data_IF_155184740724
#
_entry.id   IF_155184740724
#
_cell.length_a   1.000
_cell.length_b   1.000
_cell.length_c   1.000
_cell.angle_alpha   90.00
_cell.angle_beta   90.00
_cell.angle_gamma   90.00
#
_symmetry.space_group_name_H-M   'P 1'
#
loop_
_entity.id
_entity.type
_entity.pdbx_description
1 polymer ?
#
# COMPACT_ATOMS: atom_id res chain seq x y z
N UNK A 1 -19.68 -2.64 -18.34
CA UNK A 1 -21.16 -2.47 -17.31
C UNK A 1 -22.44 -2.24 -17.88
N UNK A 2 -23.94 -2.35 -17.75
CA UNK A 2 -24.82 -2.58 -18.49
C UNK A 2 -25.88 -2.05 -17.31
N UNK A 3 -27.08 -1.74 -17.72
CA UNK A 3 -28.09 -1.47 -17.12
C UNK A 3 -29.15 -2.34 -18.02
N UNK A 4 -29.85 -2.99 -17.10
CA UNK A 4 -31.70 -3.88 -17.84
C UNK A 4 -32.54 -3.05 -17.45
N UNK A 5 -32.74 -2.53 -18.52
CA UNK A 5 -33.88 -1.72 -18.76
C UNK A 5 -35.31 -2.34 -18.69
N UNK A 6 -35.49 -3.57 -18.49
CA UNK A 6 -36.80 -4.39 -18.42
C UNK A 6 -36.79 -4.86 -16.61
N UNK A 7 -35.43 -4.16 -15.83
CA UNK A 7 -35.57 -4.95 -14.55
C UNK A 7 -36.72 -4.12 -13.70
N UNK A 8 -37.63 -4.87 -13.18
CA UNK A 8 -38.44 -4.72 -12.30
C UNK A 8 -38.01 -4.54 -10.63
N UNK A 9 -38.09 -3.41 -10.14
CA UNK A 9 -37.50 -3.23 -8.65
C UNK A 9 -38.41 -4.01 -7.48
N UNK A 10 -37.64 -4.71 -6.62
CA UNK A 10 -38.81 -5.67 -5.44
C UNK A 10 -39.12 -4.68 -4.72
N UNK A 11 -40.57 -4.32 -4.43
CA UNK A 11 -41.23 -3.53 -3.56
C UNK A 11 -41.10 -3.74 -2.06
N UNK A 12 -40.50 -4.85 -2.08
CA UNK A 12 -40.26 -5.23 -0.26
C UNK A 12 -38.60 -4.96 -0.06
N UNK A 13 -38.08 -4.78 -0.95
CA UNK A 13 -36.41 -4.28 -0.77
C UNK A 13 -36.19 -2.78 -1.28
N UNK A 14 -36.24 -1.99 -0.37
CA UNK A 14 -36.42 -0.62 -0.73
C UNK A 14 -35.03 -0.11 -1.47
N UNK A 15 -33.60 -0.96 -1.22
CA UNK A 15 -32.52 -0.73 -2.05
C UNK A 15 -31.97 -1.33 -3.56
N UNK A 16 -33.43 -2.52 -3.57
CA UNK A 16 -33.25 -3.00 -5.03
C UNK A 16 -34.42 -2.03 -5.93
N UNK A 17 -33.30 -1.09 -6.37
CA UNK A 17 -34.56 0.42 -7.72
C UNK A 17 -33.75 0.21 -8.78
N UNK A 18 -32.59 -0.49 -9.14
CA UNK A 18 -31.82 -0.51 -10.47
C UNK A 18 -31.16 -1.94 -10.46
N UNK A 19 -30.61 -2.31 -11.85
CA UNK A 19 -30.22 -3.59 -11.79
C UNK A 19 -28.94 -3.33 -12.96
N UNK A 20 -28.04 -3.41 -12.02
CA UNK A 20 -26.88 -3.04 -12.82
C UNK A 20 -25.46 -3.98 -12.90
N UNK A 21 -25.02 -4.37 -13.83
CA UNK A 21 -23.71 -5.55 -14.19
C UNK A 21 -22.74 -5.25 -14.87
N UNK A 22 -21.38 -6.33 -14.81
CA UNK A 22 -20.55 -6.06 -15.84
C UNK A 22 -20.30 -6.83 -15.98
N UNK A 23 -20.53 -7.18 -17.68
CA UNK A 23 -20.27 -8.28 -18.39
C UNK A 23 -18.95 -8.09 -19.36
N UNK A 24 -18.50 -9.10 -19.15
CA UNK A 24 -17.02 -8.90 -20.39
C UNK A 24 -17.16 -8.87 -21.57
N UNK A 25 -18.44 -9.67 -21.96
CA UNK A 25 -18.91 -9.69 -23.31
C UNK A 25 -20.34 -9.00 -23.78
N UNK A 26 -21.29 -8.53 -24.60
CA UNK A 26 -22.17 -8.09 -24.64
C UNK A 26 -23.33 -8.94 -24.30
N UNK A 27 -24.13 -9.03 -23.19
CA UNK A 27 -24.70 -9.61 -23.04
C UNK A 27 -26.46 -9.37 -23.59
N UNK A 28 -26.60 -10.83 -24.02
CA UNK A 28 -27.86 -10.67 -24.45
C UNK A 28 -29.21 -10.42 -24.12
N UNK A 29 -30.07 -10.03 -25.40
CA UNK A 29 -31.46 -9.36 -24.86
C UNK A 29 -32.26 -10.23 -24.84
N UNK A 30 -33.34 -10.52 -24.34
CA UNK A 30 -34.89 -11.10 -24.08
C UNK A 30 -35.74 -10.41 -24.02
N UNK A 31 -36.66 -11.45 -23.57
CA UNK A 31 -37.96 -10.83 -23.30
C UNK A 31 -38.32 -10.13 -22.30
N UNK A 32 -36.87 -10.71 -20.94
CA UNK A 32 -37.27 -10.36 -19.72
C UNK A 32 -36.02 -8.98 -19.31
N UNK A 33 -35.02 -9.27 -20.11
CA UNK A 33 -33.94 -8.52 -19.97
C UNK A 33 -33.47 -7.56 -21.31
N UNK A 34 -33.09 -6.42 -20.79
CA UNK A 34 -32.63 -5.33 -21.91
C UNK A 34 -31.84 -4.92 -21.62
N UNK A 35 -30.36 -5.23 -21.76
CA UNK A 35 -29.00 -4.65 -21.22
C UNK A 35 -28.77 -3.55 -22.13
N UNK A 36 -28.30 -2.47 -21.74
CA UNK A 36 -28.07 -1.09 -21.84
C UNK A 36 -26.94 -1.06 -21.72
N UNK A 37 -26.08 -0.38 -22.81
CA UNK A 37 -24.51 -0.43 -22.03
C UNK A 37 -24.36 1.10 -21.93
N UNK A 38 -24.16 1.24 -20.23
CA UNK A 38 -24.49 2.92 -19.71
C UNK A 38 -23.65 3.69 -20.54
N UNK A 39 -22.17 3.35 -20.98
CA UNK A 39 -21.34 4.31 -21.53
C UNK A 39 -22.11 4.90 -23.13
N UNK A 40 -22.74 4.01 -23.92
CA UNK A 40 -23.62 4.85 -24.95
C UNK A 40 -24.36 5.50 -24.74
N UNK A 41 -25.12 6.10 -23.46
CA UNK A 41 -26.08 7.40 -23.29
C UNK A 41 -25.09 8.55 -23.53
N UNK A 42 -23.89 8.63 -23.17
CA UNK A 42 -23.33 10.00 -23.51
C UNK A 42 -23.17 10.26 -25.47
N UNK A 43 -23.35 9.04 -26.04
CA UNK A 43 -23.48 9.21 -27.70
C UNK A 43 -24.82 9.33 -28.00
N UNK A 44 -25.56 8.83 -27.17
CA UNK A 44 -27.31 8.96 -27.39
C UNK A 44 -27.65 10.31 -27.95
N UNK A 45 -28.11 10.34 -29.06
CA UNK A 45 -28.39 11.83 -29.42
C UNK A 45 -30.43 12.07 -29.24
N UNK A 46 -31.00 10.76 -29.77
CA UNK A 46 -32.58 10.78 -28.55
C UNK A 46 -32.63 9.60 -28.00
N UNK A 47 -33.36 9.98 -26.35
CA UNK A 47 -34.00 8.30 -26.03
C UNK A 47 -35.23 7.85 -27.00
N UNK A 48 -35.88 8.63 -27.40
CA UNK A 48 -36.93 8.60 -28.05
C UNK A 48 -36.78 7.50 -29.41
N UNK A 49 -35.98 7.96 -30.22
CA UNK A 49 -35.46 7.20 -31.39
C UNK A 49 -34.99 5.75 -31.25
N UNK A 50 -34.18 5.94 -30.33
CA UNK A 50 -33.68 4.85 -29.79
C UNK A 50 -34.90 3.49 -29.19
N UNK A 51 -35.61 3.97 -28.10
CA UNK A 51 -36.60 3.36 -27.50
C UNK A 51 -37.51 2.88 -28.67
N UNK A 52 -37.69 3.15 -29.70
CA UNK A 52 -38.85 3.64 -30.87
C UNK A 52 -38.20 2.39 -31.85
N UNK A 53 -36.85 2.27 -32.20
CA UNK A 53 -35.86 1.29 -32.87
C UNK A 53 -35.52 0.28 -31.90
N UNK A 54 -35.78 0.15 -30.99
CA UNK A 54 -35.79 -1.44 -30.45
C UNK A 54 -37.06 -2.02 -29.25
N UNK A 55 -37.95 -1.30 -29.65
CA UNK A 55 -39.63 -1.85 -29.20
C UNK A 55 -39.41 -1.68 -27.62
N UNK A 56 -39.04 -0.33 -27.12
CA UNK A 56 -39.22 -0.24 -25.74
C UNK A 56 -40.38 0.33 -25.39
N UNK A 57 -40.79 0.20 -24.15
CA UNK A 57 -42.16 0.89 -23.59
C UNK A 57 -41.98 2.14 -23.02
N UNK A 58 -42.49 2.48 -22.40
CA UNK A 58 -42.56 3.95 -21.99
C UNK A 58 -41.79 3.83 -20.54
N UNK A 59 -42.02 3.07 -19.81
CA UNK A 59 -41.19 2.62 -18.39
C UNK A 59 -39.69 2.61 -18.58
N UNK A 60 -39.31 2.30 -19.97
CA UNK A 60 -37.89 1.27 -20.09
C UNK A 60 -37.48 3.10 -20.89
N UNK A 61 -38.04 3.52 -21.56
CA UNK A 61 -37.51 5.07 -22.35
C UNK A 61 -37.18 6.15 -21.29
N UNK A 62 -38.28 5.82 -20.25
CA UNK A 62 -38.42 6.55 -18.85
C UNK A 62 -36.81 6.68 -18.47
N UNK A 63 -36.47 5.14 -18.19
CA UNK A 63 -35.22 4.78 -17.63
C UNK A 63 -34.12 5.31 -18.00
N UNK A 64 -34.01 5.40 -19.47
CA UNK A 64 -33.10 6.41 -20.16
C UNK A 64 -33.48 7.37 -20.35
N UNK A 65 -33.78 8.00 -20.01
CA UNK A 65 -34.09 9.35 -20.36
C UNK A 65 -33.66 9.90 -18.68
N UNK A 66 -33.73 9.56 -17.59
CA UNK A 66 -33.13 9.20 -16.33
C UNK A 66 -31.67 9.31 -16.51
N UNK A 67 -31.38 8.00 -16.99
CA UNK A 67 -30.09 7.94 -17.28
C UNK A 67 -29.50 9.23 -17.81
N UNK A 68 -29.81 9.42 -19.22
CA UNK A 68 -29.28 10.87 -20.33
C UNK A 68 -29.41 11.51 -19.00
N UNK A 69 -30.07 12.18 -18.42
CA UNK A 69 -30.39 13.73 -17.30
C UNK A 69 -29.40 13.33 -16.37
N UNK A 70 -29.18 12.12 -15.32
CA UNK A 70 -28.13 12.25 -15.13
C UNK A 70 -26.74 12.30 -15.16
N UNK A 71 -26.47 11.87 -16.29
CA UNK A 71 -24.98 11.83 -16.79
C UNK A 71 -24.79 12.61 -17.61
N UNK A 72 -25.50 13.51 -18.68
CA UNK A 72 -25.43 15.15 -19.09
C UNK A 72 -26.18 15.78 -19.16
N UNK A 73 -26.98 16.16 -17.82
CA UNK A 73 -27.87 17.53 -17.68
C UNK A 73 -27.51 17.76 -16.13
N UNK A 74 -28.01 16.42 -15.64
CA UNK A 74 -27.26 17.29 -13.84
C UNK A 74 -26.27 16.50 -13.41
N UNK A 75 -25.53 17.98 -12.71
CA UNK A 75 -24.31 18.15 -12.69
C UNK A 75 -23.87 17.66 -10.99
N UNK A 76 -24.38 16.41 -11.26
CA UNK A 76 -24.16 15.54 -9.85
C UNK A 76 -22.71 15.25 -9.54
N UNK A 77 -21.96 14.41 -10.65
CA UNK A 77 -20.63 14.19 -11.03
C UNK A 77 -19.27 15.80 -10.77
N UNK A 78 -18.72 16.09 -9.65
CA UNK A 78 -17.73 17.00 -9.78
C UNK A 78 -16.77 16.50 -10.33
N UNK A 79 -16.41 16.51 -11.72
CA UNK A 79 -15.18 16.55 -12.56
C UNK A 79 -14.43 17.15 -12.59
N UNK A 80 -12.73 16.79 -12.78
CA UNK A 80 -11.92 17.85 -13.07
C UNK A 80 -10.59 17.12 -14.13
N UNK A 81 -10.45 17.51 -15.04
CA UNK A 81 -9.40 17.15 -16.02
C UNK A 81 -7.62 17.35 -15.94
N UNK A 82 -7.19 16.62 -14.97
CA UNK A 82 -6.07 16.02 -15.13
C UNK A 82 -4.79 16.82 -16.13
N UNK A 83 -4.36 17.19 -16.45
CA UNK A 83 -3.54 16.68 -17.29
C UNK A 83 -2.20 16.17 -17.15
N UNK A 84 -1.77 16.59 -16.21
CA UNK A 84 -0.42 16.36 -15.01
C UNK A 84 -0.23 14.82 -15.24
N UNK A 85 0.59 13.84 -16.08
CA UNK A 85 1.08 12.89 -15.77
C UNK A 85 1.37 12.39 -14.36
N UNK A 86 1.23 13.51 -13.22
CA UNK A 86 1.90 13.23 -11.68
C UNK A 86 1.10 12.63 -11.20
N UNK A 87 1.10 11.05 -11.26
CA UNK A 87 0.81 10.21 -10.15
C UNK A 87 0.51 10.74 -8.68
N UNK A 88 2.07 11.81 -7.90
CA UNK A 88 1.90 11.77 -6.61
C UNK A 88 0.46 13.05 -6.86
N UNK A 89 0.74 13.88 -7.63
CA UNK A 89 -0.50 14.65 -7.53
C UNK A 89 -1.99 14.14 -7.39
N UNK A 90 -2.20 13.19 -8.92
CA UNK A 90 -3.10 12.26 -8.91
C UNK A 90 -3.74 11.99 -7.05
N UNK A 91 -2.65 11.40 -6.79
CA UNK A 91 -2.61 10.46 -5.18
C UNK A 91 -3.35 11.66 -4.08
N UNK A 92 -2.44 13.15 -4.36
CA UNK A 92 -3.05 14.04 -3.24
C UNK A 92 -4.29 14.44 -3.41
N UNK A 93 -4.69 14.97 -4.35
CA UNK A 93 -6.06 15.06 -5.01
C UNK A 93 -7.22 13.84 -4.59
N UNK A 94 -6.59 12.46 -4.73
CA UNK A 94 -7.38 11.53 -3.80
C UNK A 94 -7.87 11.48 -2.56
N UNK A 95 -6.82 11.70 -2.09
CA UNK A 95 -6.33 11.93 -0.65
C UNK A 95 -7.36 12.55 -0.05
N UNK A 96 -7.57 13.92 -0.66
CA UNK A 96 -8.16 15.44 -0.07
C UNK A 96 -9.17 15.50 -0.77
N UNK A 97 -10.04 14.46 -1.55
CA UNK A 97 -11.30 14.41 -2.16
C UNK A 97 -11.63 13.14 -1.12
N UNK A 98 -11.13 11.81 -0.48
CA UNK A 98 -11.88 10.93 0.27
C UNK A 98 -11.65 12.03 2.08
N UNK A 99 -10.89 12.67 2.11
CA UNK A 99 -10.86 12.79 3.59
C UNK A 99 -12.16 13.46 4.17
N UNK A 100 -13.33 13.42 2.82
CA UNK A 100 -14.62 14.38 3.40
C UNK A 100 -15.64 12.72 3.97
N UNK A 101 -15.06 11.41 3.73
CA UNK A 101 -15.90 10.59 3.64
C UNK A 101 -15.11 9.50 4.26
N UNK A 102 -14.90 8.11 4.88
CA UNK A 102 -13.89 6.87 4.80
C UNK A 102 -12.69 7.12 4.39
N UNK A 103 -11.52 7.61 5.22
CA UNK A 103 -10.07 7.68 5.19
C UNK A 103 -9.55 6.66 4.70
N UNK A 104 -9.15 6.37 3.04
CA UNK A 104 -8.47 5.02 2.76
C UNK A 104 -7.00 5.82 2.72
N UNK A 105 -6.18 4.75 3.27
CA UNK A 105 -4.63 5.23 3.91
C UNK A 105 -4.08 5.35 2.40
N UNK A 106 -2.23 6.47 2.69
CA UNK A 106 -1.90 6.32 1.39
C UNK A 106 -1.22 5.33 1.19
N UNK A 107 -1.44 4.04 1.67
CA UNK A 107 -0.95 2.78 1.71
C UNK A 107 -1.98 2.26 1.02
N UNK A 108 -3.48 2.19 1.29
CA UNK A 108 -4.19 1.38 0.46
C UNK A 108 -4.37 1.76 -0.99
N UNK A 109 -4.10 2.93 -0.97
CA UNK A 109 -4.32 4.06 -2.49
C UNK A 109 -3.10 3.31 -2.98
N UNK A 110 -1.67 3.58 -2.71
CA UNK A 110 -0.58 3.12 -3.05
C UNK A 110 -0.54 1.65 -3.38
N UNK A 111 -0.87 0.83 -2.62
CA UNK A 111 -1.31 -0.87 -3.27
C UNK A 111 -2.16 -0.71 -3.87
N UNK A 112 -3.56 -0.15 -4.46
CA UNK A 112 -3.96 -0.21 -5.61
C UNK A 112 -3.37 0.04 -6.58
N UNK A 113 -2.53 1.02 -6.93
CA UNK A 113 -2.03 1.40 -7.80
C UNK A 113 -0.71 0.20 -8.40
N UNK A 114 -0.06 -0.21 -7.45
CA UNK A 114 1.26 -1.26 -6.69
C UNK A 114 0.44 -2.55 -7.34
N UNK A 115 -0.25 -2.73 -7.36
CA UNK A 115 -1.43 -4.21 -8.19
C UNK A 115 -1.30 -4.26 -9.40
N UNK A 116 -1.56 -3.12 -10.06
CA UNK A 116 -1.74 -3.16 -11.57
C UNK A 116 -0.80 -2.95 -12.19
N UNK A 117 0.50 -2.49 -11.35
CA UNK A 117 1.89 -2.39 -11.50
C UNK A 117 2.39 -3.35 -11.81
N UNK A 118 2.47 -4.11 -10.85
CA UNK A 118 2.85 -6.08 -10.91
C UNK A 118 2.41 -6.86 -11.82
N UNK A 119 3.58 -7.40 -12.17
CA UNK A 119 3.39 -8.65 -13.20
C UNK A 119 2.57 -10.00 -12.13
N UNK A 120 2.85 -9.91 -11.01
CA UNK A 120 2.88 -11.39 -10.28
C UNK A 120 1.73 -11.10 -9.41
N UNK A 121 1.11 -12.25 -8.80
CA UNK A 121 -0.11 -11.98 -7.67
C UNK A 121 0.64 -11.18 -6.46
N UNK A 122 1.00 -9.74 -6.27
CA UNK A 122 2.18 -9.61 -5.57
C UNK A 122 1.10 -9.19 -4.23
N UNK A 123 -0.31 -9.04 -4.28
CA UNK A 123 -1.20 -8.58 -3.41
C UNK A 123 -1.55 -10.04 -2.54
N UNK A 124 -1.66 -10.89 -3.15
CA UNK A 124 -1.73 -12.03 -2.25
C UNK A 124 -0.47 -12.32 -1.49
N UNK A 125 0.77 -12.47 -2.28
CA UNK A 125 1.97 -12.73 -1.43
C UNK A 125 2.32 -11.91 -0.26
N UNK A 126 1.93 -10.45 -0.59
CA UNK A 126 2.32 -9.60 0.49
C UNK A 126 1.16 -9.49 1.51
N UNK A 127 -0.06 -9.91 1.38
CA UNK A 127 -1.12 -10.54 2.41
C UNK A 127 -0.59 -11.78 3.15
N UNK A 128 0.37 -12.48 2.46
CA UNK A 128 0.51 -14.07 3.17
C UNK A 128 2.09 -13.60 4.33
N UNK A 129 2.82 -12.67 3.40
CA UNK A 129 3.46 -12.44 4.10
C UNK A 129 3.20 -12.14 5.52
N UNK A 130 2.37 -10.42 5.60
CA UNK A 130 2.01 -9.86 6.84
C UNK A 130 1.50 -10.25 7.76
N UNK A 131 0.87 -11.64 6.96
CA UNK A 131 -0.03 -12.44 8.06
C UNK A 131 0.74 -13.54 8.65
N UNK A 132 1.70 -14.14 8.06
CA UNK A 132 2.80 -15.03 8.62
C UNK A 132 3.62 -14.46 9.48
N UNK A 133 3.88 -12.88 9.34
CA UNK A 133 5.01 -11.90 10.29
C UNK A 133 4.12 -11.71 10.89
N UNK A 134 2.57 -11.45 10.92
CA UNK A 134 1.98 -11.20 12.80
C UNK A 134 1.74 -12.52 13.50
N UNK A 135 1.55 -13.86 13.04
CA UNK A 135 1.45 -15.37 13.67
C UNK A 135 2.90 -15.43 14.24
N UNK A 136 3.99 -14.46 13.98
CA UNK A 136 5.25 -14.71 14.81
C UNK A 136 5.38 -13.81 15.56
N UNK A 137 4.29 -13.35 16.01
CA UNK A 137 4.59 -11.91 17.03
C UNK A 137 4.66 -10.70 16.23
N UNK A 138 5.24 -10.52 15.32
CA UNK A 138 5.68 -8.94 14.79
C UNK A 138 4.46 -8.07 13.70
N UNK A 139 2.91 -8.37 14.67
CA UNK A 139 1.84 -7.29 14.17
C UNK A 139 2.29 -5.89 13.90
N UNK A 140 3.19 -5.41 13.93
CA UNK A 140 3.81 -4.15 13.51
C UNK A 140 4.48 -4.19 12.34
N UNK A 141 4.39 -5.45 11.83
CA UNK A 141 4.75 -5.41 10.27
C UNK A 141 3.87 -5.11 9.35
N UNK A 142 3.13 -4.37 9.29
CA UNK A 142 1.93 -4.27 8.19
C UNK A 142 2.17 -3.38 6.63
N UNK A 143 1.39 -3.89 5.76
CA UNK A 143 1.76 -3.50 4.73
C UNK A 143 2.57 -2.88 3.99
N UNK A 144 2.38 -1.43 4.20
CA UNK A 144 3.59 -0.27 4.69
C UNK A 144 4.59 -0.30 4.69
N UNK A 145 4.67 -1.22 5.93
CA UNK A 145 6.18 -1.41 6.14
C UNK A 145 6.93 -2.26 5.82
N UNK A 146 6.13 -3.15 5.25
CA UNK A 146 6.98 -4.57 4.17
C UNK A 146 6.84 -4.06 3.17
N UNK A 147 6.04 -3.27 2.36
CA UNK A 147 6.43 -2.60 0.99
C UNK A 147 7.98 -1.65 1.16
N UNK A 148 8.04 -0.81 2.41
CA UNK A 148 9.04 -0.02 2.55
C UNK A 148 9.93 -0.71 2.59
N UNK A 149 10.45 -1.69 3.84
CA UNK A 149 11.22 -2.61 3.67
C UNK A 149 11.76 -3.76 2.04
N UNK A 150 11.04 -4.10 1.17
CA UNK A 150 10.95 -4.12 0.09
C UNK A 150 12.23 -3.20 -1.02
N UNK A 151 11.61 -1.76 -0.57
CA UNK A 151 12.41 -0.70 -1.35
C UNK A 151 13.75 -0.39 -0.27
N UNK A 152 13.90 -0.53 1.13
CA UNK A 152 15.35 -0.45 1.37
C UNK A 152 16.06 -2.04 0.68
N UNK A 153 15.89 -3.12 0.72
CA UNK A 153 16.10 -3.90 0.52
C UNK A 153 17.09 -3.88 -1.17
N UNK A 154 16.24 -3.62 -1.89
CA UNK A 154 16.22 -3.79 -3.53
C UNK A 154 17.50 -2.17 -3.42
N UNK A 155 17.56 -1.61 -2.88
CA UNK A 155 18.48 -0.72 -2.46
C UNK A 155 18.17 0.91 -3.49
N UNK A 156 16.55 0.71 -3.18
CA UNK A 156 15.90 2.02 -4.06
C UNK A 156 16.17 3.00 -2.75
N UNK A 157 16.16 4.59 -3.32
CA UNK A 157 15.20 5.64 -2.37
C UNK A 157 14.35 5.11 -1.14
N UNK A 158 14.29 4.91 0.19
CA UNK A 158 13.67 4.45 0.70
C UNK A 158 12.54 5.64 1.42
N UNK A 159 12.66 6.65 1.04
CA UNK A 159 11.18 7.78 0.54
C UNK A 159 10.18 6.65 0.80
N UNK A 160 9.34 6.95 1.37
CA UNK A 160 7.89 5.71 0.73
C UNK A 160 6.82 7.15 -0.01
N UNK A 161 7.57 7.42 -1.06
CA UNK A 161 6.73 8.13 -1.76
C UNK A 161 6.88 7.39 -3.41
N UNK A 162 5.59 7.33 -4.02
CA UNK A 162 5.37 6.69 -4.99
C UNK A 162 6.12 7.08 -6.14
N UNK A 163 6.89 7.43 -6.61
CA UNK A 163 7.86 8.07 -7.12
C UNK A 163 8.88 7.26 -7.42
N UNK A 164 8.98 6.54 -6.17
CA UNK A 164 10.27 5.12 -5.74
C UNK A 164 9.50 3.85 -5.90
N UNK A 165 8.26 3.92 -6.26
CA UNK A 165 7.51 2.45 -7.09
C UNK A 165 7.46 2.77 -8.57
N UNK A 166 8.59 3.01 -8.88
CA UNK A 166 8.76 2.88 -10.59
C UNK A 166 8.85 1.88 -11.14
N UNK A 167 8.42 1.46 -12.65
CA UNK A 167 8.77 -0.03 -13.36
C UNK A 167 10.01 -0.51 -12.82
N UNK A 168 11.41 0.07 -13.14
CA UNK A 168 12.16 -0.45 -12.59
C UNK A 168 12.60 -1.28 -11.14
N UNK A 169 12.12 -0.09 -10.38
CA UNK A 169 12.14 -0.98 -8.24
C UNK A 169 10.62 -1.60 -8.87
N UNK A 170 9.63 -1.61 -9.15
CA UNK A 170 8.66 -2.88 -9.31
C UNK A 170 9.19 -4.19 -9.39
N UNK A 171 10.18 -4.04 -11.07
CA UNK A 171 11.08 -5.40 -10.83
C UNK A 171 11.77 -6.05 -10.07
N UNK A 172 12.68 -5.10 -9.80
CA UNK A 172 13.61 -5.43 -8.87
C UNK A 172 12.79 -6.45 -7.60
N UNK A 173 12.10 -5.91 -6.95
CA UNK A 173 11.24 -6.77 -6.12
C UNK A 173 11.13 -8.06 -6.63
N UNK A 174 9.96 -7.73 -7.75
CA UNK A 174 9.46 -9.17 -8.48
C UNK A 174 10.81 -9.53 -8.74
N UNK A 175 11.54 -9.39 -9.30
CA UNK A 175 12.98 -10.50 -9.50
C UNK A 175 13.87 -10.89 -8.27
N UNK A 176 13.60 -10.02 -7.18
CA UNK A 176 14.39 -10.64 -5.73
C UNK A 176 13.60 -10.88 -4.82
N UNK A 177 12.23 -11.15 -5.23
CA UNK A 177 11.31 -11.55 -4.27
C UNK A 177 11.10 -12.91 -3.22
N UNK A 178 11.90 -14.05 -3.31
CA UNK A 178 11.94 -15.06 -2.63
C UNK A 178 13.12 -14.13 -1.85
N UNK A 179 14.46 -13.65 -2.26
CA UNK A 179 15.78 -13.25 -1.38
C UNK A 179 14.99 -12.46 -0.13
N UNK A 180 14.22 -11.86 -0.70
CA UNK A 180 13.36 -10.61 0.06
C UNK A 180 12.91 -10.98 0.93
N UNK A 181 11.79 -11.90 1.33
CA UNK A 181 11.07 -12.98 1.97
C UNK A 181 11.70 -13.82 2.90
N UNK A 182 13.09 -14.32 2.40
CA UNK A 182 13.98 -15.04 3.03
C UNK A 182 14.54 -14.28 4.17
N UNK A 183 15.48 -13.38 3.97
CA UNK A 183 15.55 -12.09 4.58
C UNK A 183 15.08 -11.72 5.95
N UNK A 184 13.77 -10.83 5.38
CA UNK A 184 12.59 -10.77 6.08
C UNK A 184 12.83 -12.18 7.42
N UNK A 185 12.16 -13.07 7.04
CA UNK A 185 11.87 -14.37 8.34
C UNK A 185 13.15 -15.22 8.64
N UNK A 186 14.49 -14.76 8.29
CA UNK A 186 15.89 -14.92 9.33
C UNK A 186 15.83 -13.32 9.79
N UNK A 187 15.72 -12.63 9.56
CA UNK A 187 15.68 -11.18 10.71
C UNK A 187 14.41 -11.65 11.38
N UNK A 188 13.15 -11.85 11.51
CA UNK A 188 12.08 -12.12 12.21
C UNK A 188 12.66 -13.34 13.20
N UNK A 189 13.13 -14.51 12.94
CA UNK A 189 13.78 -15.53 13.72
C UNK A 189 14.87 -15.05 14.62
N UNK A 190 16.16 -14.01 14.29
CA UNK A 190 16.95 -13.70 14.85
C UNK A 190 16.11 -12.79 16.12
N UNK A 191 15.30 -11.74 15.94
CA UNK A 191 14.28 -11.32 16.92
C UNK A 191 13.50 -12.49 17.80
N UNK A 192 13.01 -13.09 17.03
CA UNK A 192 12.39 -13.96 17.87
C UNK A 192 13.32 -15.17 19.09
N UNK A 193 14.13 -14.73 18.61
CA UNK A 193 15.46 -15.77 19.71
C UNK A 193 15.87 -14.93 20.69
N UNK A 194 15.85 -13.63 20.43
CA UNK A 194 16.09 -12.51 21.16
C UNK A 194 15.08 -12.11 22.21
N UNK A 195 14.00 -12.60 21.73
CA UNK A 195 12.94 -12.62 23.20
C UNK A 195 11.74 -11.02 22.38
N UNK A 196 12.08 -10.85 21.75
CA UNK A 196 11.32 -9.41 20.84
C UNK A 196 9.90 -9.70 20.40
N UNK A 197 9.95 -11.10 20.05
CA UNK A 197 8.55 -11.53 18.98
C UNK A 197 7.28 -10.87 20.59
N UNK A 198 6.39 -10.34 19.84
CA UNK A 198 5.32 -9.37 20.72
C UNK A 198 5.94 -8.06 20.78
N UNK A 199 6.77 -7.89 21.29
CA UNK A 199 7.68 -6.73 22.02
C UNK A 199 8.49 -5.62 21.35
N UNK A 200 8.43 -5.97 20.06
CA UNK A 200 9.52 -4.69 18.91
C UNK A 200 8.55 -3.52 18.88
N UNK A 201 9.39 -2.37 19.97
CA UNK A 201 8.68 -1.09 19.55
C UNK A 201 8.65 -0.18 18.18
N UNK A 202 9.80 -0.99 16.87
CA UNK A 202 9.55 -0.63 15.62
C UNK A 202 9.99 -1.75 14.77
N UNK A 203 9.19 -1.60 13.30
CA UNK A 203 9.29 -2.82 12.68
C UNK A 203 10.25 -2.51 11.92
N UNK A 204 10.83 -1.24 11.57
CA UNK A 204 12.12 -1.09 11.23
C UNK A 204 12.92 -1.26 11.53
N UNK A 205 13.35 -2.19 12.55
CA UNK A 205 14.41 -2.38 13.44
C UNK A 205 14.46 -3.72 12.51
N UNK A 206 13.14 -4.23 12.51
CA UNK A 206 13.37 -5.62 11.81
C UNK A 206 13.54 -5.48 10.01
N UNK A 207 13.19 -4.42 9.57
CA UNK A 207 13.62 -4.15 7.84
C UNK A 207 14.87 -3.76 8.18
N UNK A 208 15.82 -3.27 9.25
CA UNK A 208 17.15 -3.35 9.27
C UNK A 208 18.21 -4.68 9.24
N UNK A 209 17.73 -5.56 10.13
CA UNK A 209 18.04 -6.67 10.09
C UNK A 209 17.82 -7.66 8.78
N UNK A 210 16.78 -7.47 8.23
CA UNK A 210 16.24 -8.26 6.95
C UNK A 210 17.36 -7.47 5.93
N UNK A 211 17.35 -6.48 5.99
CA UNK A 211 18.78 -5.50 4.89
C UNK A 211 20.04 -6.29 5.11
N UNK A 212 20.61 -6.67 6.57
CA UNK A 212 22.20 -6.76 6.60
C UNK A 212 21.82 -8.22 5.92
N UNK A 213 20.51 -9.36 6.65
CA UNK A 213 20.72 -10.47 5.66
C UNK A 213 20.08 -10.32 4.23
N UNK A 214 19.84 -8.98 3.69
CA UNK A 214 20.06 -9.37 1.89
C UNK A 214 21.31 -9.30 1.72
N UNK A 215 21.83 -8.09 2.29
CA UNK A 215 23.47 -7.86 1.65
C UNK A 215 24.56 -9.57 2.06
N UNK A 216 24.23 -9.79 3.62
CA UNK A 216 24.79 -10.96 3.48
C UNK A 216 24.45 -12.38 3.78
N UNK A 217 24.27 -13.36 3.13
CA UNK A 217 23.33 -14.28 3.26
C UNK A 217 23.70 -15.46 4.50
N UNK A 218 24.35 -14.68 5.83
CA UNK A 218 24.62 -15.06 6.78
C UNK A 218 25.48 -14.45 7.66
N UNK A 219 24.80 -14.33 9.39
CA UNK A 219 25.53 -13.64 10.23
C UNK A 219 26.18 -14.99 10.82
N UNK A 220 27.32 -14.64 11.08
CA UNK A 220 28.17 -15.45 12.38
C UNK A 220 27.59 -14.70 14.02
N UNK A 221 28.45 -15.45 15.16
CA UNK A 221 27.94 -15.16 16.14
C UNK A 221 28.35 -13.86 16.82
N UNK A 222 29.83 -13.42 16.41
CA UNK A 222 29.62 -11.90 16.58
C UNK A 222 28.78 -10.91 15.83
N UNK A 223 28.08 -11.40 14.69
CA UNK A 223 26.82 -10.46 14.16
C UNK A 223 25.97 -10.52 14.72
N UNK A 224 25.52 -11.55 15.31
CA UNK A 224 24.26 -11.79 16.12
C UNK A 224 24.55 -11.27 17.33
N UNK A 225 25.17 -10.66 18.33
CA UNK A 225 25.90 -10.03 19.32
C UNK A 225 25.87 -8.81 19.00
N UNK A 226 26.27 -8.49 17.79
CA UNK A 226 26.57 -6.93 17.47
C UNK A 226 25.20 -6.72 17.10
N UNK A 227 24.36 -7.18 16.56
CA UNK A 227 22.87 -7.35 16.07
C UNK A 227 21.95 -6.80 17.38
N UNK A 228 22.02 -7.64 18.10
CA UNK A 228 21.07 -7.29 19.67
C UNK A 228 21.90 -6.17 20.10
N UNK A 229 22.72 -5.80 20.58
CA UNK A 229 23.38 -4.32 20.70
C UNK A 229 22.46 -3.51 19.71
N UNK A 230 22.48 -3.66 18.63
CA UNK A 230 21.80 -2.62 17.72
C UNK A 230 20.11 -2.66 18.11
N UNK A 231 20.20 -3.71 18.52
CA UNK A 231 17.67 -3.97 18.86
C UNK A 231 17.82 -3.33 19.90
N UNK A 232 18.81 -3.39 20.99
CA UNK A 232 18.63 -2.77 22.33
C UNK A 232 18.77 -1.65 22.02
N UNK A 233 19.72 -0.88 21.33
CA UNK A 233 19.78 0.89 21.50
C UNK A 233 18.55 1.15 20.48
N UNK A 234 18.44 0.93 19.53
CA UNK A 234 17.32 1.38 18.85
C UNK A 234 16.02 1.42 19.42
N UNK A 235 15.45 0.03 20.03
CA UNK A 235 14.53 0.47 20.86
C UNK A 235 14.41 1.29 22.19
N UNK A 236 15.55 1.76 23.14
CA UNK A 236 15.99 2.23 24.06
C UNK A 236 15.57 3.78 23.31
N UNK A 237 15.92 3.98 22.63
CA UNK A 237 15.95 5.51 21.89
C UNK A 237 14.87 6.06 21.58
N UNK A 238 14.27 4.94 20.90
CA UNK A 238 13.06 5.05 20.05
C UNK A 238 13.41 5.52 18.40
N UNK A 239 14.97 5.03 18.19
CA UNK A 239 15.36 5.90 16.70
C UNK A 239 14.60 5.70 15.71
N UNK A 240 13.70 5.16 15.51
CA UNK A 240 12.90 5.08 14.31
C UNK A 240 11.72 5.89 14.75
N UNK A 241 11.36 6.55 15.72
CA UNK A 241 10.18 7.33 15.93
C UNK A 241 10.00 8.53 15.01
N UNK A 242 11.59 9.62 15.07
CA UNK A 242 11.48 10.69 14.38
C UNK A 242 12.17 10.10 12.96
N UNK A 243 11.35 10.87 11.84
CA UNK A 243 12.00 10.58 10.50
C UNK A 243 12.10 9.95 9.90
N UNK A 244 11.52 8.89 10.66
CA UNK A 244 11.62 7.41 9.80
C UNK A 244 12.29 7.06 8.64
N UNK A 245 12.43 7.93 6.85
CA UNK A 245 12.99 7.76 6.09
C UNK A 245 14.32 8.26 5.99
N UNK A 246 14.72 9.20 6.59
CA UNK A 246 15.50 9.95 7.00
C UNK A 246 16.55 8.34 7.42
N UNK A 247 15.96 7.97 8.64
CA UNK A 247 17.11 7.23 9.59
C UNK A 247 16.81 5.64 8.81
N UNK A 248 16.05 5.37 7.62
CA UNK A 248 16.06 4.10 6.85
C UNK A 248 17.41 4.43 5.45
N UNK A 249 17.27 5.83 5.14
CA UNK A 249 18.19 6.21 4.45
C UNK A 249 19.78 6.09 4.95
N UNK A 250 19.82 6.28 6.15
CA UNK A 250 21.23 6.27 7.05
C UNK A 250 21.92 5.02 7.02
N UNK A 251 20.74 4.42 7.73
CA UNK A 251 20.90 2.78 7.35
C UNK A 251 21.21 2.22 6.50
N UNK A 252 20.49 2.33 5.30
CA UNK A 252 20.74 2.06 4.22
C UNK A 252 22.40 2.20 3.47
N UNK A 253 22.71 3.93 3.81
CA UNK A 253 24.38 3.82 3.59
C UNK A 253 25.24 3.22 4.64
N UNK A 254 25.44 3.11 5.59
CA UNK A 254 25.68 2.61 6.65
C UNK A 254 25.99 1.37 6.51
N UNK A 255 24.97 0.43 5.87
CA UNK A 255 25.25 -0.87 5.60
C UNK A 255 25.90 -1.34 4.57
N UNK A 256 25.48 -0.51 3.73
CA UNK A 256 25.43 -1.02 2.21
C UNK A 256 27.23 -1.50 1.92
N UNK A 257 28.38 -0.93 2.50
CA UNK A 257 30.04 -0.39 2.48
C UNK A 257 30.18 -1.35 3.94
N UNK A 258 29.34 -1.79 5.01
CA UNK A 258 30.21 -2.51 5.82
C UNK A 258 30.08 -4.01 6.00
N UNK A 259 31.21 -4.69 5.83
CA UNK A 259 30.87 -6.07 5.69
C UNK A 259 30.95 -7.34 7.00
N UNK A 260 30.25 -6.55 8.62
CA UNK A 260 30.26 -7.23 9.30
C UNK A 260 29.34 -5.82 10.07
N UNK A 261 28.03 -6.99 11.13
CA UNK A 261 27.30 -6.02 11.48
C UNK A 261 28.29 -4.91 12.71
N UNK A 262 29.20 -5.43 13.18
CA UNK A 262 30.17 -4.72 14.13
C UNK A 262 30.77 -3.24 13.23
N UNK A 263 31.04 -3.52 11.73
CA UNK A 263 31.35 -2.52 11.64
C UNK A 263 30.37 -1.20 11.01
N UNK A 264 28.78 -1.78 10.46
CA UNK A 264 27.63 -0.99 10.65
C UNK A 264 28.02 -0.15 12.03
N UNK A 265 27.62 -0.93 13.09
CA UNK A 265 27.32 -0.34 14.34
C UNK A 265 28.24 0.90 14.55
N UNK A 266 29.33 0.78 14.06
CA UNK A 266 30.43 1.92 13.96
C UNK A 266 29.99 3.15 13.10
N UNK A 267 29.56 2.54 12.00
CA UNK A 267 29.42 3.67 11.12
C UNK A 267 27.97 4.64 11.51
N UNK A 268 27.27 3.88 11.88
CA UNK A 268 25.93 4.36 12.73
C UNK A 268 25.89 5.21 13.87
N UNK A 269 27.17 4.73 14.92
CA UNK A 269 27.42 5.61 15.90
C UNK A 269 28.30 6.86 15.39
N UNK A 270 29.28 6.85 14.41
CA UNK A 270 29.37 8.13 14.18
C UNK A 270 28.54 8.92 12.99
N UNK A 271 27.58 8.88 12.62
CA UNK A 271 26.60 9.84 11.81
C UNK A 271 26.73 10.77 12.47
N UNK A 272 26.73 11.80 11.79
CA UNK A 272 26.55 13.45 11.95
C UNK A 272 25.42 14.02 12.51
N UNK A 273 24.04 13.46 11.75
CA UNK A 273 22.88 13.80 12.01
C UNK A 273 22.45 12.74 13.11
N UNK A 274 22.15 11.93 13.08
CA UNK A 274 21.00 10.86 13.86
C UNK A 274 22.24 9.40 14.08
N UNK A 275 23.01 10.03 15.15
CA UNK A 275 23.93 8.76 15.75
C UNK A 275 22.91 8.02 16.15
N UNK A 276 23.76 6.41 16.29
CA UNK A 276 22.52 5.47 17.17
C UNK A 276 23.84 5.21 18.22
N UNK A 277 23.86 5.53 19.13
CA UNK A 277 24.41 5.98 19.88
C UNK A 277 23.70 5.98 21.89
N UNK A 278 23.84 5.57 22.79
CA UNK A 278 23.57 5.85 24.37
C UNK A 278 24.36 6.64 24.54
N UNK A 279 24.21 7.80 24.90
CA UNK A 279 24.67 8.75 25.55
C UNK A 279 24.07 8.80 26.72
N UNK A 280 25.24 9.52 27.61
CA UNK A 280 24.82 9.57 29.54
C UNK A 280 23.55 10.75 29.50
N UNK A 281 23.42 11.89 28.61
CA UNK A 281 22.94 12.80 28.18
C UNK A 281 21.50 12.04 28.22
N UNK A 282 20.89 10.93 26.97
CA UNK A 282 20.21 10.07 26.65
C UNK A 282 19.62 9.14 28.15
N UNK A 283 20.41 8.62 28.93
CA UNK A 283 19.73 7.94 30.10
C UNK A 283 19.52 9.08 31.02
N UNK A 284 20.00 10.32 30.91
CA UNK A 284 19.48 11.26 31.84
C UNK A 284 18.23 11.81 31.95
N UNK A 285 17.92 11.49 30.08
CA UNK A 285 16.33 12.73 29.65
C UNK A 285 15.33 11.32 29.74
N UNK A 286 16.20 10.10 29.87
CA UNK A 286 15.32 8.88 29.86
C UNK A 286 14.45 8.86 31.53
N UNK A 287 15.68 8.76 32.55
CA UNK A 287 15.12 8.85 33.78
C UNK A 287 14.03 9.92 34.24
N UNK A 288 14.59 11.28 33.57
CA UNK A 288 14.07 12.17 34.11
C UNK A 288 11.95 12.38 33.40
N UNK A 289 11.95 11.90 32.23
CA UNK A 289 11.03 11.76 31.49
C UNK A 289 9.58 10.58 32.95
N UNK A 290 10.46 9.45 33.80
CA UNK A 290 9.68 8.76 34.30
C UNK A 290 9.55 9.83 35.58
N UNK A 291 9.07 10.34 35.93
CA UNK A 291 9.04 11.37 37.26
C UNK A 291 7.58 12.19 37.17
N UNK A 292 7.29 11.78 36.21
CA UNK A 292 5.31 12.37 36.12
C UNK A 292 4.37 11.32 36.52
#
# INVERSE_FOLDING_TARGET
MYLNLKHQPNMDNPEDNYEFEFHAQKPENDKKHFWFKVGDILELKSVINYAREHELGGEESALLENLKNAFCTEKLISFFEETEKNLNKVLNIFIRVNSGGVELSYSDLLMSILTASFSSDIRERMKELVDALKDKGFSNMKRDQVLKTCLLLVGSNTEFKLKNFNKPNIKKIEDNWEKITDSIYNAAKLLENFGYAGYLGSAYILSSLAYFYFLNSKMNESDKEQALKFVRNAQITGYFTPSTDTKLSIIAHSMKDAPTFESFNHNLAKHETSPLKITNDAIEEMMCSSSH
#
